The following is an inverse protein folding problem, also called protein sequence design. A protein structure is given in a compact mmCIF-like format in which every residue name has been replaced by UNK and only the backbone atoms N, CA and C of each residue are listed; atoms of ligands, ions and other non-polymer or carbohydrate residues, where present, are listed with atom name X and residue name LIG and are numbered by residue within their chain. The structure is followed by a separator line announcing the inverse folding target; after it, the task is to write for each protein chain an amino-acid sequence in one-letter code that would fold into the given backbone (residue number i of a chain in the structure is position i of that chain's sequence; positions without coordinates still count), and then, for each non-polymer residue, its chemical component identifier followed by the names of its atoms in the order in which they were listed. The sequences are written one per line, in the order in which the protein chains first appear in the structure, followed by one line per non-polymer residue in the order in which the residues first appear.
data_IF_948693626938
#
_entry.id   IF_948693626938
#
_cell.length_a   1.000
_cell.length_b   1.000
_cell.length_c   1.000
_cell.angle_alpha   90.00
_cell.angle_beta   90.00
_cell.angle_gamma   90.00
#
_symmetry.space_group_name_H-M   'P 1'
#
loop_
_entity.id
_entity.type
_entity.pdbx_description
1 polymer ?
#
# COMPACT_ATOMS: atom_id res chain seq x y z
N UNK A 1 -21.97 19.92 17.93
CA UNK A 1 -20.76 20.75 16.95
C UNK A 1 -20.49 19.80 16.08
N UNK A 2 -21.09 20.78 14.99
CA UNK A 2 -20.97 19.63 13.45
C UNK A 2 -19.90 20.27 13.35
N UNK A 3 -18.81 18.60 12.69
CA UNK A 3 -17.05 19.14 12.49
C UNK A 3 -17.29 19.73 11.11
N UNK A 4 -16.28 20.74 11.69
CA UNK A 4 -16.24 21.98 10.06
C UNK A 4 -15.72 20.95 8.97
N UNK A 5 -16.21 21.57 7.85
CA UNK A 5 -15.76 20.85 6.33
C UNK A 5 -13.89 20.74 6.21
N UNK A 6 -13.60 20.07 5.59
CA UNK A 6 -11.78 19.97 5.48
C UNK A 6 -11.34 21.25 4.73
N UNK A 7 -12.60 21.81 3.81
CA UNK A 7 -11.84 23.39 3.84
C UNK A 7 -11.67 24.09 4.80
N UNK A 8 -12.79 24.55 5.84
CA UNK A 8 -12.36 25.38 6.83
C UNK A 8 -11.18 24.73 7.80
N UNK A 9 -11.18 23.53 7.91
CA UNK A 9 -9.71 22.73 8.94
C UNK A 9 -8.55 23.60 8.18
N UNK A 10 -8.78 23.37 7.01
CA UNK A 10 -7.40 24.16 6.19
C UNK A 10 -7.21 25.72 6.17
N UNK A 11 -8.37 26.50 6.41
CA UNK A 11 -8.11 27.88 6.44
C UNK A 11 -7.95 27.90 8.03
N UNK A 12 -8.53 27.18 8.94
CA UNK A 12 -8.02 27.48 10.55
C UNK A 12 -6.53 27.05 10.57
N UNK A 13 -5.94 25.86 9.52
CA UNK A 13 -4.62 25.66 9.55
C UNK A 13 -3.56 26.65 9.20
N UNK A 14 -3.99 26.94 8.23
CA UNK A 14 -3.06 28.35 7.16
C UNK A 14 -2.66 29.58 8.13
N UNK A 15 -4.30 29.99 9.18
CA UNK A 15 -3.72 31.05 10.13
C UNK A 15 -2.41 30.74 11.27
N UNK A 16 -2.15 29.61 11.34
CA UNK A 16 -1.35 29.29 12.81
C UNK A 16 0.00 29.24 12.12
N UNK A 17 0.22 29.46 10.67
CA UNK A 17 1.85 29.34 10.11
C UNK A 17 2.79 27.82 10.25
N UNK A 18 1.76 27.10 10.14
CA UNK A 18 3.11 25.73 10.38
C UNK A 18 2.38 25.34 8.78
N UNK A 19 3.16 25.47 8.13
CA UNK A 19 3.54 25.00 6.30
C UNK A 19 3.45 22.72 7.35
N UNK A 20 1.60 22.70 7.11
CA UNK A 20 1.97 21.31 7.18
C UNK A 20 1.69 20.67 5.43
N UNK A 21 2.43 19.94 5.04
CA UNK A 21 2.41 19.29 4.10
C UNK A 21 1.92 17.68 4.24
N UNK A 22 0.95 17.96 3.23
CA UNK A 22 0.02 16.19 3.57
C UNK A 22 0.18 15.87 1.96
N UNK A 23 0.18 13.92 2.89
CA UNK A 23 0.58 13.52 1.50
C UNK A 23 -0.50 12.46 1.40
N UNK A 24 -0.96 11.80 0.24
CA UNK A 24 -1.73 10.96 0.26
C UNK A 24 -0.63 9.55 -0.09
N UNK A 25 -1.29 8.32 0.82
CA UNK A 25 -0.38 6.88 0.40
C UNK A 25 -1.09 5.96 -0.04
N UNK A 26 -0.48 5.77 -1.42
CA UNK A 26 -1.23 4.46 -2.53
C UNK A 26 -0.23 3.10 -2.49
N UNK A 27 -1.20 2.27 -2.50
CA UNK A 27 -0.65 1.28 -2.87
C UNK A 27 -0.96 0.11 -4.17
N UNK A 28 -1.07 0.35 -5.57
CA UNK A 28 -1.24 -0.34 -6.42
C UNK A 28 -2.52 0.47 -6.89
N UNK A 29 -2.21 1.55 -7.06
CA UNK A 29 -3.52 2.87 -7.35
C UNK A 29 -4.38 2.81 -6.17
N UNK A 30 -4.86 2.32 -4.85
CA UNK A 30 -5.40 2.65 -4.15
C UNK A 30 -5.20 3.29 -2.84
N UNK A 31 -5.65 3.99 -2.41
CA UNK A 31 -5.20 5.26 -1.40
C UNK A 31 -5.29 4.52 -0.03
N UNK A 32 -4.46 4.11 0.46
CA UNK A 32 -4.47 3.46 1.84
C UNK A 32 -4.22 4.34 3.22
N UNK A 33 -3.83 5.68 2.77
CA UNK A 33 -3.78 6.32 3.87
C UNK A 33 -3.86 7.60 3.81
N UNK A 34 -3.67 8.81 4.26
CA UNK A 34 -3.17 10.25 4.51
C UNK A 34 -1.84 10.49 5.11
N UNK A 35 -1.19 11.13 5.28
CA UNK A 35 0.37 11.46 5.86
C UNK A 35 0.98 12.39 6.04
N UNK A 36 1.01 12.92 7.33
CA UNK A 36 1.59 14.28 7.72
C UNK A 36 3.02 14.41 7.95
N UNK A 37 3.88 15.47 8.00
CA UNK A 37 4.76 15.49 8.75
C UNK A 37 5.07 16.65 9.49
N UNK A 38 5.49 16.90 10.50
CA UNK A 38 5.77 17.88 11.44
C UNK A 38 7.09 17.42 12.28
N UNK A 39 7.98 18.09 11.72
CA UNK A 39 9.82 17.92 11.37
C UNK A 39 10.21 16.53 11.63
N UNK A 40 10.66 15.96 13.04
CA UNK A 40 10.80 14.21 12.82
C UNK A 40 9.26 13.38 12.84
N UNK A 41 8.41 13.81 13.41
CA UNK A 41 7.04 13.10 13.63
C UNK A 41 6.62 13.13 12.42
N UNK A 42 6.32 11.88 12.04
CA UNK A 42 4.96 11.47 11.27
C UNK A 42 3.83 10.83 11.56
N UNK A 43 2.75 11.34 11.33
CA UNK A 43 1.72 11.17 11.40
C UNK A 43 0.63 10.06 10.16
N UNK A 44 -0.07 9.25 10.62
CA UNK A 44 -0.64 8.43 9.46
C UNK A 44 -2.26 8.30 9.99
N UNK A 45 -3.15 8.24 8.86
CA UNK A 45 -4.35 7.81 9.16
C UNK A 45 -4.78 7.04 7.74
N UNK A 46 -4.41 5.68 8.47
CA UNK A 46 -4.91 4.39 7.27
C UNK A 46 -6.21 3.90 6.86
N UNK A 47 -5.73 3.46 5.66
CA UNK A 47 -7.54 2.53 5.29
C UNK A 47 -7.62 1.75 6.14
N UNK A 48 -8.53 0.95 6.45
CA UNK A 48 -9.22 -0.05 7.10
C UNK A 48 -10.15 -0.55 5.39
N UNK A 49 -9.27 -1.35 5.43
CA UNK A 49 -9.65 -2.24 4.08
C UNK A 49 -11.09 -3.14 4.24
N UNK A 50 -11.68 -2.96 5.26
CA UNK A 50 -12.65 -4.12 5.57
C UNK A 50 -13.80 -3.47 5.28
N UNK A 51 -13.90 -2.24 6.78
CA UNK A 51 -14.69 -1.03 6.39
C UNK A 51 -14.69 -0.08 5.22
N UNK A 52 -13.53 0.52 4.27
CA UNK A 52 -13.63 1.35 3.65
C UNK A 52 -13.20 2.89 4.12
N UNK A 53 -13.22 2.87 5.28
CA UNK A 53 -13.01 4.21 6.20
C UNK A 53 -11.53 3.96 6.08
N UNK A 54 -11.10 5.58 6.63
CA UNK A 54 -10.15 6.19 7.02
C UNK A 54 -10.14 6.16 8.65
N UNK A 55 -9.24 5.25 9.13
CA UNK A 55 -8.98 5.54 10.69
C UNK A 55 -8.60 6.62 11.25
N UNK A 56 -8.84 6.71 12.50
CA UNK A 56 -8.06 8.04 13.48
C UNK A 56 -6.54 8.09 13.03
N UNK A 57 -6.30 9.78 12.61
CA UNK A 57 -4.47 9.80 12.64
C UNK A 57 -4.04 9.47 13.65
N UNK A 58 -2.69 8.84 13.85
CA UNK A 58 -1.78 8.64 15.14
C UNK A 58 -0.85 8.73 14.30
N UNK A 59 0.42 9.29 15.39
CA UNK A 59 1.67 9.14 15.09
C UNK A 59 2.60 7.94 14.84
N UNK A 60 3.36 7.51 13.99
CA UNK A 60 4.23 6.74 13.79
C UNK A 60 4.92 6.54 15.15
N UNK A 61 5.25 5.99 15.40
CA UNK A 61 7.10 5.41 16.45
C UNK A 61 7.72 5.04 15.21
N UNK A 62 9.12 4.94 15.74
CA UNK A 62 10.05 4.04 14.99
C UNK A 62 9.97 2.22 15.26
N UNK A 63 9.37 2.14 15.97
CA UNK A 63 9.00 0.65 16.11
C UNK A 63 7.65 0.08 15.18
N UNK A 64 7.61 1.24 14.64
CA UNK A 64 6.32 0.61 13.72
C UNK A 64 7.02 0.67 12.20
N UNK A 65 8.13 0.28 12.23
CA UNK A 65 9.02 -0.03 11.10
C UNK A 65 9.58 -1.00 10.69
N UNK A 66 8.97 -2.01 11.81
CA UNK A 66 9.34 -3.59 11.78
C UNK A 66 8.46 -4.14 10.82
N UNK A 67 7.56 -3.36 10.11
CA UNK A 67 6.91 -4.73 9.26
C UNK A 67 6.89 -4.02 7.81
N UNK A 68 8.48 -4.33 7.49
CA UNK A 68 8.70 -3.96 6.18
C UNK A 68 8.46 -5.43 5.39
N UNK A 69 6.89 -5.59 5.21
CA UNK A 69 6.83 -7.09 4.15
C UNK A 69 7.50 -6.39 2.77
N UNK A 70 8.82 -7.35 2.32
CA UNK A 70 9.09 -7.39 1.12
C UNK A 70 8.29 -6.60 -0.17
N UNK A 71 8.75 -5.04 -0.45
CA UNK A 71 8.30 -4.75 -1.24
C UNK A 71 6.92 -3.29 -1.18
N UNK A 72 6.53 -3.50 0.59
CA UNK A 72 5.66 -2.54 0.86
C UNK A 72 6.66 -1.10 1.27
N UNK A 73 6.04 0.43 0.98
CA UNK A 73 7.31 1.24 1.42
C UNK A 73 6.79 1.29 2.75
N UNK A 74 7.71 1.89 3.60
CA UNK A 74 7.45 2.49 5.20
C UNK A 74 7.05 4.11 5.28
N UNK A 75 5.74 4.30 5.50
CA UNK A 75 5.94 5.45 5.15
C UNK A 75 6.68 6.74 5.92
N UNK A 76 6.84 6.03 7.36
CA UNK A 76 7.48 7.31 8.21
C UNK A 76 9.01 7.30 7.66
N UNK A 77 10.13 6.14 7.04
CA UNK A 77 11.26 6.15 6.46
C UNK A 77 11.19 7.27 5.42
N UNK A 78 9.98 6.42 4.60
CA UNK A 78 9.49 7.75 3.26
C UNK A 78 9.69 8.99 3.74
N UNK A 79 8.93 9.72 4.11
CA UNK A 79 8.81 10.71 4.20
C UNK A 79 10.19 11.35 4.64
N UNK A 80 10.75 11.36 6.10
CA UNK A 80 12.00 11.72 6.92
C UNK A 80 12.88 11.32 5.96
N UNK A 81 12.91 10.57 4.76
CA UNK A 81 14.18 10.54 3.29
C UNK A 81 14.34 11.59 2.55
N UNK A 82 12.48 12.26 2.57
CA UNK A 82 12.65 13.18 1.13
C UNK A 82 13.64 14.26 1.64
N UNK A 83 13.48 14.76 2.82
CA UNK A 83 14.20 15.94 3.33
C UNK A 83 15.81 16.06 2.74
N UNK A 84 16.49 14.44 3.34
CA UNK A 84 18.14 14.73 2.73
C UNK A 84 18.07 14.52 1.12
N UNK A 85 16.97 14.15 0.50
CA UNK A 85 16.49 14.06 -0.66
C UNK A 85 16.66 15.37 -1.44
N UNK A 86 15.54 16.49 -0.83
CA UNK A 86 15.17 17.99 -1.15
C UNK A 86 16.78 18.84 -1.09
N UNK A 87 17.65 18.69 0.32
CA UNK A 87 18.93 19.17 0.36
C UNK A 87 20.10 18.86 -1.19
N UNK A 88 19.83 17.49 -1.35
CA UNK A 88 20.80 17.20 -2.27
C UNK A 88 20.73 17.56 -4.02
N UNK A 89 19.06 18.00 -4.36
CA UNK A 89 18.77 18.23 -5.62
C UNK A 89 18.82 19.94 -5.95
N UNK A 90 19.74 20.21 -6.98
CA UNK A 90 18.98 21.28 -7.06
C UNK A 90 18.72 21.58 -8.92
N UNK A 91 18.01 22.71 -9.07
CA UNK A 91 17.00 22.46 -10.55
C UNK A 91 17.83 22.27 -11.34
N UNK A 92 17.58 21.52 -12.28
CA UNK A 92 18.23 21.31 -13.95
C UNK A 92 19.55 19.93 -13.84
N UNK A 93 19.71 19.66 -12.56
CA UNK A 93 20.43 18.25 -12.19
C UNK A 93 20.14 17.27 -12.72
N UNK A 94 20.73 16.55 -13.51
CA UNK A 94 21.27 15.20 -14.08
C UNK A 94 21.12 14.20 -13.06
N UNK A 95 22.27 14.01 -12.04
CA UNK A 95 22.23 13.79 -11.11
C UNK A 95 22.58 14.74 -9.61
N UNK A 96 22.16 14.15 -8.61
CA UNK A 96 22.33 14.40 -7.22
C UNK A 96 22.52 13.24 -6.48
N UNK A 97 23.55 13.56 -4.91
CA UNK A 97 23.29 12.93 -3.67
C UNK A 97 22.67 13.25 -2.81
N UNK A 98 21.75 12.83 -2.39
CA UNK A 98 21.30 13.22 -1.08
C UNK A 98 22.39 13.42 0.00
N UNK A 99 21.91 13.86 1.24
CA UNK A 99 22.50 14.26 2.20
C UNK A 99 23.32 13.16 3.10
N UNK A 100 22.22 12.08 3.08
CA UNK A 100 22.54 10.79 3.42
C UNK A 100 23.01 9.71 2.77
N UNK A 101 23.83 10.14 1.60
CA UNK A 101 24.63 9.77 0.86
C UNK A 101 23.96 8.75 -0.57
N UNK A 102 22.27 8.64 -1.05
CA UNK A 102 22.07 8.27 -1.89
C UNK A 102 21.87 8.66 -3.02
N UNK A 103 22.40 7.88 -4.16
CA UNK A 103 22.39 8.74 -5.29
C UNK A 103 21.50 8.42 -6.31
N UNK A 104 20.51 9.84 -7.32
CA UNK A 104 19.86 9.78 -7.82
C UNK A 104 20.01 9.96 -9.38
N UNK A 105 19.81 9.49 -10.21
CA UNK A 105 19.85 10.02 -11.88
C UNK A 105 18.44 10.20 -12.51
N UNK A 106 18.78 11.46 -13.18
CA UNK A 106 17.16 11.51 -14.00
C UNK A 106 16.82 10.53 -14.85
N UNK A 107 16.17 10.17 -14.87
CA UNK A 107 15.18 8.98 -15.49
C UNK A 107 14.10 9.71 -16.67
N UNK A 108 13.53 10.88 -16.48
CA UNK A 108 13.08 11.69 -17.65
C UNK A 108 12.67 12.93 -16.78
N UNK A 109 11.65 13.63 -17.31
CA UNK A 109 11.38 14.86 -17.19
C UNK A 109 10.67 14.91 -15.95
N UNK A 110 11.48 15.88 -14.43
CA UNK A 110 11.01 15.78 -13.25
C UNK A 110 11.09 14.83 -12.41
N UNK A 111 11.24 13.05 -13.06
CA UNK A 111 11.69 11.45 -12.25
C UNK A 111 13.38 11.42 -12.38
N UNK A 112 13.22 11.21 -11.02
CA UNK A 112 14.87 10.59 -10.94
C UNK A 112 14.65 9.18 -9.82
N UNK A 113 16.00 8.46 -10.62
CA UNK A 113 15.95 6.98 -9.82
C UNK A 113 17.01 7.08 -8.85
N UNK A 114 16.75 6.46 -8.03
CA UNK A 114 17.93 5.81 -7.13
C UNK A 114 18.79 4.82 -7.77
N UNK A 115 20.15 4.94 -7.53
CA UNK A 115 21.15 4.21 -8.06
C UNK A 115 21.72 3.33 -7.43
N UNK A 116 22.56 2.36 -7.48
CA UNK A 116 23.24 1.00 -6.66
C UNK A 116 22.31 0.63 -5.79
N UNK A 117 21.42 0.28 -5.86
CA UNK A 117 20.53 -0.42 -4.66
C UNK A 117 19.74 -1.40 -5.53
N UNK A 118 19.42 -2.82 -4.99
CA UNK A 118 18.23 -3.96 -5.61
C UNK A 118 16.90 -3.88 -6.19
N UNK A 119 16.26 -2.79 -5.50
CA UNK A 119 14.99 -2.24 -5.79
C UNK A 119 15.13 -0.67 -5.63
N UNK A 120 15.16 -0.06 -7.07
CA UNK A 120 15.48 1.38 -6.98
C UNK A 120 14.19 1.75 -6.36
N UNK A 121 14.01 2.95 -6.27
CA UNK A 121 13.54 3.69 -5.50
C UNK A 121 13.38 5.29 -6.80
N UNK A 122 11.58 5.97 -7.53
CA UNK A 122 11.93 6.77 -7.85
C UNK A 122 11.40 8.48 -7.15
N UNK A 123 11.94 9.44 -7.66
CA UNK A 123 11.47 10.61 -7.06
C UNK A 123 10.69 11.49 -8.29
N UNK A 124 9.51 12.16 -7.80
CA UNK A 124 9.06 12.88 -8.65
C UNK A 124 9.21 14.36 -8.31
N UNK A 125 9.77 15.55 -9.28
CA UNK A 125 10.50 16.74 -8.83
C UNK A 125 9.24 17.58 -9.82
N UNK A 126 8.59 18.61 -9.02
CA UNK A 126 8.46 19.60 -9.99
C UNK A 126 8.83 20.89 -9.08
N UNK A 127 8.84 21.86 -10.05
CA UNK A 127 9.43 23.35 -9.66
C UNK A 127 10.50 23.15 -8.70
N UNK A 128 10.98 22.36 -8.52
CA UNK A 128 12.27 22.04 -7.65
C UNK A 128 12.31 21.63 -6.10
N UNK A 129 10.83 21.11 -6.15
CA UNK A 129 10.44 20.08 -5.18
C UNK A 129 10.31 18.87 -5.41
N UNK A 130 10.47 17.91 -4.26
CA UNK A 130 9.97 16.67 -4.44
C UNK A 130 8.85 16.51 -4.05
N UNK A 131 8.11 16.03 -5.11
CA UNK A 131 6.07 16.06 -4.76
C UNK A 131 5.70 14.51 -4.61
N UNK A 132 6.58 13.45 -5.17
CA UNK A 132 6.85 11.86 -4.72
C UNK A 132 7.51 11.18 -4.81
N UNK A 133 7.32 10.58 -4.07
CA UNK A 133 8.18 9.08 -3.98
C UNK A 133 8.09 7.64 -3.94
N UNK A 134 8.71 6.72 -4.96
CA UNK A 134 7.65 5.97 -5.34
C UNK A 134 8.51 4.61 -4.89
N UNK A 135 7.86 3.30 -5.03
CA UNK A 135 9.06 2.22 -4.54
C UNK A 135 8.11 1.29 -5.68
N UNK A 136 8.72 1.49 -6.56
CA UNK A 136 8.03 0.06 -7.10
C UNK A 136 8.57 -1.18 -7.13
N UNK A 137 8.53 -2.19 -6.61
CA UNK A 137 8.96 -3.07 -6.27
C UNK A 137 7.97 -4.65 -6.25
N UNK A 138 8.42 -5.91 -7.17
CA UNK A 138 7.89 -7.21 -7.26
C UNK A 138 6.46 -6.69 -7.53
N UNK A 139 5.47 -7.25 -6.32
CA UNK A 139 4.17 -7.03 -7.28
C UNK A 139 3.25 -5.86 -6.56
N UNK A 140 4.04 -4.75 -6.24
CA UNK A 140 3.91 -3.82 -5.18
C UNK A 140 4.04 -2.83 -5.73
N UNK A 141 3.29 -1.50 -6.40
CA UNK A 141 3.98 -0.35 -6.80
C UNK A 141 3.09 0.63 -5.51
N UNK A 142 4.10 0.91 -4.32
CA UNK A 142 3.68 2.08 -3.27
C UNK A 142 4.34 3.63 -3.70
N UNK A 143 2.94 4.60 -4.12
CA UNK A 143 3.35 5.57 -3.88
C UNK A 143 3.00 6.85 -2.59
N UNK A 144 3.64 7.71 -2.44
CA UNK A 144 3.75 8.40 -1.19
C UNK A 144 3.93 10.29 -2.61
N UNK A 145 2.70 10.53 -2.32
CA UNK A 145 2.62 11.62 -3.16
C UNK A 145 1.76 13.21 -2.45
N UNK A 146 2.40 14.38 -2.97
CA UNK A 146 2.19 15.31 -2.37
C UNK A 146 0.98 15.48 -2.61
N UNK A 147 -0.60 16.17 -1.63
CA UNK A 147 -1.67 16.23 -1.95
C UNK A 147 -1.97 17.29 -3.04
N UNK A 148 -2.23 16.98 -4.30
CA UNK A 148 -2.47 17.83 -5.63
C UNK A 148 -1.80 17.63 -6.99
N UNK A 149 -0.65 16.71 -6.39
CA UNK A 149 0.66 15.75 -7.36
C UNK A 149 -0.01 14.58 -7.83
N UNK A 150 -1.13 14.02 -7.90
CA UNK A 150 -1.27 12.55 -7.70
C UNK A 150 -1.18 12.32 -9.48
N UNK A 151 -1.43 13.68 -10.11
CA UNK A 151 -1.44 13.46 -11.88
C UNK A 151 -0.12 13.54 -12.15
N UNK A 152 0.91 13.79 -11.32
CA UNK A 152 2.62 14.00 -12.09
C UNK A 152 3.28 12.24 -11.56
N UNK A 153 2.30 11.29 -11.24
CA UNK A 153 2.67 10.15 -10.85
C UNK A 153 2.06 9.03 -12.37
N UNK A 154 2.12 8.09 -11.11
CA UNK A 154 2.38 6.79 -12.09
C UNK A 154 -0.25 6.57 -11.75
N UNK A 155 -0.05 6.94 -10.74
CA UNK A 155 -1.49 7.38 -10.44
C UNK A 155 -2.60 8.30 -11.26
N UNK A 156 -1.91 9.29 -12.18
CA UNK A 156 -2.76 9.34 -13.48
C UNK A 156 -3.42 8.18 -14.34
N UNK A 157 -1.89 7.33 -14.81
CA UNK A 157 -2.32 6.07 -16.03
C UNK A 157 -3.51 5.35 -14.92
N UNK A 158 -3.22 4.88 -13.82
CA UNK A 158 -4.15 4.29 -13.64
C UNK A 158 -5.60 4.54 -13.16
N UNK A 159 -5.44 5.53 -13.14
CA UNK A 159 -7.23 6.80 -13.54
C UNK A 159 -7.57 6.69 -14.62
N UNK A 160 -6.65 6.67 -15.10
CA UNK A 160 -7.59 6.61 -17.12
C UNK A 160 -7.44 5.17 -17.70
N UNK A 161 -7.23 4.22 -16.81
CA UNK A 161 -7.08 3.19 -16.73
C UNK A 161 -8.76 2.63 -16.30
N UNK A 162 -9.25 3.26 -15.81
CA UNK A 162 -10.75 3.41 -15.45
C UNK A 162 -10.61 2.35 -14.05
N UNK A 163 -9.70 1.97 -13.28
CA UNK A 163 -9.65 1.86 -11.59
C UNK A 163 -10.94 2.64 -10.81
N UNK A 164 -11.76 2.06 -11.23
CA UNK A 164 -13.48 2.47 -9.88
C UNK A 164 -12.81 2.39 -8.64
N UNK A 165 -13.53 2.97 -8.23
CA UNK A 165 -13.90 2.23 -6.69
C UNK A 165 -13.70 0.62 -6.30
N UNK A 166 -12.23 0.99 -5.42
CA UNK A 166 -12.16 -1.01 -4.53
C UNK A 166 -12.75 -1.35 -4.05
N UNK A 167 -12.94 -2.84 -4.35
CA UNK A 167 -14.18 -3.77 -3.05
C UNK A 167 -13.58 -3.62 -1.94
N UNK A 168 -14.31 -3.58 -0.94
CA UNK A 168 -13.78 -4.44 -0.01
C UNK A 168 -13.51 -5.43 0.60
N UNK A 169 -12.38 -5.42 1.39
CA UNK A 169 -11.84 -6.76 1.72
C UNK A 169 -13.07 -7.34 2.97
N UNK A 170 -13.47 -8.88 2.49
CA UNK A 170 -14.11 -9.51 3.33
C UNK A 170 -13.08 -11.02 4.01
N UNK A 171 -13.04 -11.20 4.93
CA UNK A 171 -11.95 -12.47 5.31
C UNK A 171 -10.89 -12.09 6.68
N UNK A 172 -9.99 -12.61 6.49
CA UNK A 172 -10.25 -14.45 6.21
C UNK A 172 -11.27 -15.22 6.90
N UNK A 173 -12.03 -15.92 5.78
CA UNK A 173 -12.35 -17.47 6.32
C UNK A 173 -11.73 -18.22 6.38
N UNK A 174 -11.57 -19.04 7.02
CA UNK A 174 -10.38 -20.41 7.06
C UNK A 174 -11.35 -21.74 7.10
N UNK A 175 -10.77 -22.36 5.62
CA UNK A 175 -11.20 -23.56 5.59
C UNK A 175 -10.22 -24.94 6.03
N UNK A 176 -10.67 -26.21 6.54
CA UNK A 176 -9.59 -27.16 6.35
C UNK A 176 -10.15 -28.15 4.89
N UNK A 177 -9.60 -27.65 3.77
CA UNK A 177 -9.57 -28.54 2.72
C UNK A 177 -8.87 -30.09 2.71
N UNK A 178 -9.69 -31.08 1.75
CA UNK A 178 -9.31 -32.10 2.28
C UNK A 178 -8.92 -32.38 0.79
N UNK A 179 -7.52 -33.11 1.30
CA UNK A 179 -6.80 -33.49 -0.11
C UNK A 179 -7.09 -34.99 -0.75
N UNK A 180 -6.92 -35.46 -2.08
CA UNK A 180 -6.95 -36.82 -2.25
C UNK A 180 -6.82 -37.72 -1.36
N UNK A 181 -5.71 -37.89 -0.42
CA UNK A 181 -5.60 -39.17 0.49
C UNK A 181 -5.95 -38.52 2.07
N UNK A 182 -6.85 -37.70 1.84
CA UNK A 182 -7.42 -37.66 3.20
C UNK A 182 -6.95 -36.54 4.11
N UNK A 183 -5.67 -36.15 3.69
CA UNK A 183 -5.04 -34.79 4.99
C UNK A 183 -6.01 -33.73 4.20
N UNK A 184 -5.91 -33.27 5.51
CA UNK A 184 -6.72 -31.80 4.75
C UNK A 184 -5.87 -30.26 5.07
N UNK A 185 -5.76 -29.52 4.17
CA UNK A 185 -4.69 -27.81 4.00
C UNK A 185 -5.46 -27.45 4.68
N UNK A 186 -5.02 -26.39 5.94
CA UNK A 186 -5.33 -25.12 5.78
C UNK A 186 -5.41 -24.21 4.45
N UNK A 187 -6.50 -23.53 4.97
CA UNK A 187 -6.59 -22.24 3.43
C UNK A 187 -7.58 -20.93 4.22
N UNK A 188 -6.86 -20.20 4.14
CA UNK A 188 -7.50 -18.64 4.23
C UNK A 188 -8.56 -17.65 3.20
N UNK A 189 -9.34 -17.97 3.54
CA UNK A 189 -10.43 -17.07 2.12
C UNK A 189 -10.59 -15.68 2.17
N UNK A 190 -10.31 -15.17 1.48
CA UNK A 190 -10.11 -13.48 1.27
C UNK A 190 -11.22 -13.09 -0.04
N UNK A 191 -12.70 -12.63 0.46
CA UNK A 191 -13.68 -12.04 -0.59
C UNK A 191 -13.61 -10.34 -1.05
N UNK A 192 -13.96 -10.37 -2.24
CA UNK A 192 -14.12 -9.17 -2.59
C UNK A 192 -15.78 -8.34 -2.46
N UNK A 193 -15.95 -7.42 -1.36
CA UNK A 193 -17.61 -7.43 -1.47
C UNK A 193 -17.91 -6.07 -1.70
N UNK A 194 -19.03 -5.50 -2.14
CA UNK A 194 -19.14 -4.10 -2.27
C UNK A 194 -19.31 -3.62 -1.61
N UNK A 195 -19.32 -2.23 -1.83
CA UNK A 195 -19.62 -1.09 -0.56
C UNK A 195 -20.99 -0.92 -0.89
N UNK A 196 -21.82 -1.05 0.08
CA UNK A 196 -23.13 -0.89 0.18
C UNK A 196 -23.55 0.18 1.03
N UNK A 197 -24.62 0.76 0.75
CA UNK A 197 -25.15 1.35 2.03
C UNK A 197 -25.58 0.97 3.25
N UNK A 198 -25.40 1.97 4.15
CA UNK A 198 -25.59 1.30 5.38
C UNK A 198 -26.92 0.73 5.90
N UNK A 199 -26.86 -0.96 6.61
CA UNK A 199 -27.84 -1.29 6.61
C UNK A 199 -27.71 -2.71 5.90
N UNK A 200 -27.40 -2.99 4.82
CA UNK A 200 -27.34 -3.81 3.84
C UNK A 200 -26.53 -4.93 3.62
N UNK A 201 -27.00 -6.17 3.53
CA UNK A 201 -25.85 -7.39 3.96
C UNK A 201 -24.68 -7.24 3.06
N UNK A 202 -23.62 -7.34 2.91
CA UNK A 202 -22.34 -7.24 1.93
C UNK A 202 -22.32 -8.56 1.03
N UNK A 203 -22.49 -7.93 -0.23
CA UNK A 203 -22.64 -8.85 -1.22
C UNK A 203 -20.96 -9.02 -1.22
N UNK A 204 -21.11 -10.19 -2.30
CA UNK A 204 -20.01 -11.08 -2.90
C UNK A 204 -19.78 -9.89 -4.31
N UNK A 205 -18.96 -9.54 -4.75
CA UNK A 205 -18.82 -9.08 -6.07
C UNK A 205 -18.68 -9.98 -7.43
N UNK A 206 -19.30 -9.44 -8.31
CA UNK A 206 -19.67 -10.53 -9.40
C UNK A 206 -21.02 -10.99 -9.67
N UNK A 207 -21.28 -11.78 -10.87
CA UNK A 207 -22.50 -12.21 -11.17
C UNK A 207 -23.16 -13.48 -10.27
N UNK A 208 -24.17 -13.55 -9.80
CA UNK A 208 -24.19 -15.06 -8.57
C UNK A 208 -23.11 -15.08 -7.85
N UNK A 209 -22.84 -13.93 -7.36
CA UNK A 209 -21.50 -14.10 -6.25
C UNK A 209 -20.28 -14.95 -6.27
N UNK A 210 -19.70 -14.90 -8.03
CA UNK A 210 -18.85 -15.62 -8.66
C UNK A 210 -17.98 -14.91 -8.83
N UNK A 211 -16.59 -15.13 -8.50
CA UNK A 211 -15.26 -13.82 -9.15
C UNK A 211 -14.38 -14.88 -9.34
N UNK A 212 -13.40 -14.55 -10.17
CA UNK A 212 -12.19 -15.14 -10.30
C UNK A 212 -11.68 -15.62 -9.32
N UNK A 213 -10.76 -16.38 -9.12
CA UNK A 213 -9.47 -16.88 -8.05
C UNK A 213 -8.11 -16.88 -8.30
N UNK A 214 -7.22 -16.07 -7.34
CA UNK A 214 -6.30 -16.36 -6.88
C UNK A 214 -5.73 -17.03 -5.91
N UNK A 215 -5.14 -18.30 -6.35
CA UNK A 215 -4.69 -19.30 -5.67
C UNK A 215 -3.28 -19.19 -4.82
N UNK A 216 -2.44 -19.07 -3.94
CA UNK A 216 -1.50 -18.81 -3.17
C UNK A 216 -1.29 -20.07 -2.62
N UNK A 217 -0.09 -20.86 -2.45
CA UNK A 217 0.46 -22.26 -1.70
C UNK A 217 1.61 -21.31 -1.05
N UNK A 218 1.73 -21.31 -0.07
CA UNK A 218 2.77 -20.95 1.04
C UNK A 218 3.79 -21.90 2.41
N UNK A 219 4.57 -22.48 2.27
CA UNK A 219 5.34 -22.86 3.61
C UNK A 219 5.83 -21.79 4.74
N UNK A 220 5.22 -20.33 4.58
CA UNK A 220 5.69 -19.58 5.58
C UNK A 220 4.24 -18.98 6.63
N UNK A 221 3.17 -19.40 6.12
CA UNK A 221 2.26 -19.50 6.83
C UNK A 221 1.07 -18.26 5.88
N UNK A 222 -0.29 -18.99 6.06
CA UNK A 222 -1.34 -18.44 5.26
C UNK A 222 -1.70 -16.53 5.22
N UNK A 223 -0.89 -16.68 6.72
CA UNK A 223 -1.55 -14.90 7.16
C UNK A 223 -0.25 -14.13 6.78
N UNK A 224 0.87 -14.49 6.64
CA UNK A 224 2.64 -13.92 6.99
C UNK A 224 2.30 -13.22 5.36
N UNK A 225 1.93 -11.71 5.52
CA UNK A 225 2.00 -10.91 3.93
C UNK A 225 0.84 -10.96 3.68
N UNK A 226 -0.39 -11.33 3.85
CA UNK A 226 -1.21 -12.00 3.12
C UNK A 226 -2.06 -10.05 2.80
N UNK A 227 -1.82 -8.96 3.36
CA UNK A 227 -2.11 -8.34 3.28
C UNK A 227 -1.59 -7.61 1.38
N UNK A 228 -0.58 -7.91 0.92
CA UNK A 228 0.26 -7.97 -0.14
C UNK A 228 -0.63 -8.35 -1.30
N UNK A 229 -1.60 -9.41 -0.41
CA UNK A 229 -2.67 -9.85 -1.57
C UNK A 229 -4.22 -9.43 -1.71
N UNK A 230 -4.35 -8.27 -1.02
CA UNK A 230 -4.99 -7.44 -0.74
C UNK A 230 -5.81 -6.64 -1.95
N UNK A 231 -4.74 -6.35 -2.50
CA UNK A 231 -5.00 -5.46 -4.07
C UNK A 231 -6.10 -6.00 -5.18
N UNK A 232 -5.71 -7.68 -5.25
CA UNK A 232 -6.33 -8.20 -6.00
C UNK A 232 -7.80 -8.57 -5.56
N UNK A 233 -8.12 -8.45 -4.25
CA UNK A 233 -9.37 -8.58 -3.48
C UNK A 233 -10.24 -7.51 -4.07
N UNK A 234 -9.94 -6.66 -4.03
CA UNK A 234 -9.95 -4.98 -4.35
C UNK A 234 -10.18 -4.81 -5.52
N UNK A 235 -9.52 -5.53 -6.34
CA UNK A 235 -10.12 -5.28 -7.83
C UNK A 235 -10.70 -6.71 -8.24
N UNK A 236 -11.91 -7.41 -7.58
CA UNK A 236 -12.48 -8.65 -7.54
C UNK A 236 -12.42 -9.37 -8.14
N UNK A 237 -10.98 -9.86 -7.11
CA UNK A 237 -10.86 -11.47 -7.26
C UNK A 237 -10.91 -12.27 -6.01
N UNK A 238 -11.60 -13.18 -5.42
CA UNK A 238 -11.26 -14.06 -4.40
C UNK A 238 -9.79 -14.63 -3.95
N UNK A 239 -9.76 -14.42 -2.93
CA UNK A 239 -7.90 -14.75 -2.99
C UNK A 239 -7.94 -16.13 -1.76
N UNK A 240 -7.33 -17.13 -1.91
CA UNK A 240 -7.34 -18.12 -0.99
C UNK A 240 -5.80 -18.39 -1.12
N UNK A 241 -5.26 -18.61 0.45
CA UNK A 241 -3.99 -18.55 0.86
C UNK A 241 -3.81 -19.98 2.01
N UNK A 242 -3.16 -20.90 0.98
CA UNK A 242 -3.17 -22.43 1.52
C UNK A 242 -1.86 -22.75 2.32
N UNK A 243 -1.78 -23.12 3.50
CA UNK A 243 -0.57 -23.03 3.80
C UNK A 243 -0.26 -24.70 3.26
N UNK A 244 0.89 -25.10 3.18
CA UNK A 244 1.47 -26.50 2.19
C UNK A 244 1.47 -27.17 3.41
N UNK A 245 1.30 -28.64 2.86
CA UNK A 245 1.08 -29.67 3.90
C UNK A 245 2.65 -29.68 4.84
N UNK A 246 1.99 -30.39 6.24
CA UNK A 246 2.85 -30.37 7.46
C UNK A 246 3.54 -29.14 7.79
N UNK A 247 3.12 -27.58 7.28
CA UNK A 247 3.15 -26.34 7.69
C UNK A 247 1.91 -25.99 8.16
N UNK A 248 2.16 -24.98 9.43
CA UNK A 248 1.13 -24.28 10.14
C UNK A 248 -0.30 -24.68 10.73
N UNK A 249 -0.87 -24.68 10.28
CA UNK A 249 -2.06 -25.24 10.11
C UNK A 249 -2.58 -26.20 9.48
N UNK A 250 -1.78 -26.57 8.82
CA UNK A 250 -1.86 -27.61 7.85
C UNK A 250 -1.85 -29.02 8.17
N UNK A 251 -2.43 -30.12 8.21
CA UNK A 251 -2.22 -31.34 8.32
C UNK A 251 -0.90 -32.17 7.63
N UNK A 252 -0.46 -33.28 7.87
CA UNK A 252 0.78 -34.16 7.24
C UNK A 252 1.41 -34.00 7.55
N UNK A 253 2.81 -34.41 6.87
CA UNK A 253 4.56 -34.51 7.12
C UNK A 253 4.73 -33.08 6.04
N UNK A 254 5.74 -32.41 6.53
CA UNK A 254 6.23 -31.56 5.80
C UNK A 254 7.76 -32.32 5.30
N UNK A 255 7.43 -31.88 3.95
CA UNK A 255 8.61 -32.63 3.11
C UNK A 255 9.26 -31.39 1.96
N UNK A 256 10.13 -30.79 2.50
CA UNK A 256 11.02 -29.35 1.72
C UNK A 256 10.83 -30.10 0.61
N UNK A 257 10.54 -29.41 -1.30
CA UNK A 257 10.70 -29.38 -2.39
C UNK A 257 10.36 -30.30 -2.74
N UNK A 258 9.25 -31.42 -2.33
CA UNK A 258 8.29 -32.35 -2.93
C UNK A 258 7.14 -31.57 -3.58
N UNK A 259 6.57 -32.21 -4.31
CA UNK A 259 5.19 -31.15 -5.08
C UNK A 259 4.02 -32.31 -4.12
N UNK A 260 3.18 -31.13 -4.49
CA UNK A 260 2.10 -31.37 -3.68
C UNK A 260 0.75 -31.33 -5.61
#
# INVERSE_FOLDING_TARGET
IVPGSPEEKMERRAERGIDMETWGFYVSGVRYGTCRKEGERVFHSPLDVTSGEFLPERELAPEDDRYVVLGKMNVREALLHLEPCQEGIRLGDDRFTASSGEIYEKKDKGAYVQRHIKFPRDLVVKDGQIVAFITPARELCSVLVKDGYEDETVLRQWKEMGFGLPYLVHGPETFMVPMRDGVKLAADVYLPVKRERAGQEMAVAGPAGKVPTVLVRTPYGKRVGAETYYRYVQRGYAVVIQDVRGREDSEGEWLPMHYE
#
